data_IF_837445861484
#
_entry.id   IF_837445861484
#
_cell.length_a   1.000
_cell.length_b   1.000
_cell.length_c   1.000
_cell.angle_alpha   90.00
_cell.angle_beta   90.00
_cell.angle_gamma   90.00
#
_symmetry.space_group_name_H-M   'P 1'
#
loop_
_entity.id
_entity.type
_entity.pdbx_description
1 polymer ?
#
# COMPACT_ATOMS: atom_id res chain seq x y z
N UNK A 1 50.21 2.74 48.47
CA UNK A 1 49.80 2.41 47.37
C UNK A 1 48.35 2.34 47.43
N UNK A 2 47.79 2.83 46.71
CA UNK A 2 47.05 4.10 46.61
C UNK A 2 45.85 2.70 45.91
N UNK A 3 44.57 1.78 45.63
CA UNK A 3 44.21 1.34 44.69
C UNK A 3 43.03 2.25 44.50
N UNK A 4 42.91 2.43 43.33
CA UNK A 4 41.87 3.73 42.67
C UNK A 4 41.04 2.67 42.28
N UNK A 5 39.35 2.46 42.47
CA UNK A 5 38.55 1.75 42.47
C UNK A 5 38.22 2.21 40.91
N UNK A 6 37.75 1.44 39.98
CA UNK A 6 37.08 1.63 39.22
C UNK A 6 35.50 2.27 38.85
N UNK A 7 34.95 3.01 38.29
CA UNK A 7 33.31 3.46 38.59
C UNK A 7 32.51 2.24 37.71
N UNK A 8 31.54 1.85 38.66
CA UNK A 8 30.50 1.02 38.26
C UNK A 8 29.79 1.63 36.96
N UNK A 9 30.09 0.59 35.74
CA UNK A 9 29.34 0.90 34.97
C UNK A 9 27.70 0.34 35.14
N UNK A 10 26.88 1.29 35.25
CA UNK A 10 25.23 0.76 35.03
C UNK A 10 25.07 0.70 33.77
N UNK A 11 24.25 -1.01 33.61
CA UNK A 11 23.61 -1.63 32.18
C UNK A 11 22.77 -0.18 32.07
N UNK A 12 23.06 0.08 30.64
CA UNK A 12 21.58 0.92 29.77
C UNK A 12 20.80 0.47 29.83
N UNK A 13 19.48 0.80 30.25
CA UNK A 13 18.35 0.50 30.18
C UNK A 13 17.93 -0.06 28.93
N UNK A 14 18.05 -0.67 27.83
CA UNK A 14 17.60 -1.32 26.36
C UNK A 14 15.85 -0.90 26.62
N UNK A 15 15.40 -0.19 26.26
CA UNK A 15 13.90 -0.43 25.69
C UNK A 15 13.50 -1.51 25.62
N UNK A 16 12.36 -2.19 26.01
CA UNK A 16 11.51 -3.27 25.92
C UNK A 16 11.28 -3.29 24.61
N UNK A 17 11.86 -4.47 23.76
CA UNK A 17 11.55 -4.80 22.69
C UNK A 17 10.26 -4.76 22.25
N UNK A 18 10.38 -4.19 20.65
CA UNK A 18 8.97 -4.51 19.96
C UNK A 18 8.15 -5.22 20.04
N UNK A 19 7.15 -5.11 20.39
CA UNK A 19 5.90 -6.29 20.89
C UNK A 19 4.61 -6.49 19.39
N UNK A 20 5.16 -7.06 18.62
CA UNK A 20 4.77 -7.42 17.23
C UNK A 20 3.00 -7.25 17.33
N UNK A 21 2.79 -7.76 18.42
CA UNK A 21 1.21 -8.85 18.64
C UNK A 21 0.32 -7.18 19.20
N UNK A 22 1.16 -5.85 19.65
CA UNK A 22 0.57 -4.51 19.90
C UNK A 22 0.13 -3.58 18.59
N UNK A 23 0.70 -4.22 17.60
CA UNK A 23 0.51 -3.46 16.33
C UNK A 23 -0.46 -3.75 15.85
N UNK A 24 -0.75 -5.12 15.32
CA UNK A 24 -2.13 -5.77 14.95
C UNK A 24 -3.59 -4.75 15.70
N UNK A 25 -3.10 -4.83 16.77
CA UNK A 25 -4.70 -4.50 17.81
C UNK A 25 -4.64 -3.22 17.48
N UNK A 26 -3.48 -2.58 17.64
CA UNK A 26 -3.89 -0.67 16.90
C UNK A 26 -4.34 -0.88 15.73
N UNK A 27 -3.81 -1.69 14.51
CA UNK A 27 -4.27 -1.27 12.84
C UNK A 27 -5.97 -1.71 13.36
N UNK A 28 -5.97 -3.06 13.98
CA UNK A 28 -7.66 -3.37 14.27
C UNK A 28 -8.62 -2.16 14.62
N UNK A 29 -7.66 -1.06 15.78
CA UNK A 29 -8.92 -0.25 16.17
C UNK A 29 -8.86 0.81 15.08
N UNK A 30 -7.83 1.33 14.45
CA UNK A 30 -8.09 2.35 13.46
C UNK A 30 -8.81 1.91 12.35
N UNK A 31 -8.67 0.69 12.02
CA UNK A 31 -9.61 0.36 10.92
C UNK A 31 -11.15 0.22 10.95
N UNK A 32 -11.33 -0.31 12.70
CA UNK A 32 -12.85 0.05 12.77
C UNK A 32 -13.13 1.74 13.36
N UNK A 33 -12.43 2.57 13.79
CA UNK A 33 -12.44 3.65 13.74
C UNK A 33 -12.93 4.53 12.87
N UNK A 34 -11.93 4.32 11.40
CA UNK A 34 -12.42 4.75 9.96
C UNK A 34 -13.89 4.36 9.74
N UNK A 35 -14.18 2.85 9.89
CA UNK A 35 -15.38 2.63 9.36
C UNK A 35 -16.66 3.62 9.88
N UNK A 36 -16.47 3.57 11.41
CA UNK A 36 -17.46 3.69 12.06
C UNK A 36 -17.67 5.56 12.31
N UNK A 37 -16.58 6.03 12.29
CA UNK A 37 -16.66 7.73 12.75
C UNK A 37 -15.98 8.23 10.87
N UNK A 38 -15.08 7.54 10.37
CA UNK A 38 -14.26 8.17 9.33
C UNK A 38 -13.35 8.78 9.81
N UNK A 39 -12.18 9.50 8.85
CA UNK A 39 -10.78 9.93 9.42
C UNK A 39 -10.92 11.12 9.72
N UNK A 40 -12.28 11.76 9.58
CA UNK A 40 -12.39 13.78 9.78
C UNK A 40 -12.78 13.70 11.51
N UNK A 41 -13.32 12.60 12.16
CA UNK A 41 -13.48 12.51 14.07
C UNK A 41 -12.28 11.32 14.44
N UNK A 42 -11.35 11.26 13.64
CA UNK A 42 -10.76 9.53 14.26
C UNK A 42 -9.26 10.77 14.92
N UNK A 43 -9.28 10.49 16.01
CA UNK A 43 -8.25 10.78 16.89
C UNK A 43 -7.28 9.90 17.50
N UNK A 44 -5.93 10.64 17.75
CA UNK A 44 -5.14 9.43 18.18
C UNK A 44 -4.92 9.19 19.61
N UNK A 45 -6.43 9.70 20.21
CA UNK A 45 -6.84 9.06 22.12
C UNK A 45 -7.76 8.55 21.78
N UNK A 46 -9.14 8.17 21.03
CA UNK A 46 -9.94 7.69 20.19
C UNK A 46 -9.02 6.34 19.65
N UNK A 47 -8.08 6.44 19.27
CA UNK A 47 -7.29 4.87 18.72
C UNK A 47 -6.53 4.34 19.96
N UNK A 48 -5.81 5.11 20.22
CA UNK A 48 -5.53 4.74 22.13
C UNK A 48 -6.60 3.70 23.36
N UNK A 49 -7.57 4.81 23.72
CA UNK A 49 -8.28 4.04 24.18
C UNK A 49 -9.23 2.54 22.94
N UNK A 50 -9.51 2.47 21.85
CA UNK A 50 -10.17 1.72 21.29
C UNK A 50 -9.25 0.43 20.92
N UNK A 51 -7.74 0.53 21.50
CA UNK A 51 -6.46 -0.37 21.00
C UNK A 51 -6.16 -1.02 22.29
N UNK A 52 -7.20 -0.82 23.66
CA UNK A 52 -6.74 -1.03 25.05
C UNK A 52 -5.25 -0.37 25.10
N UNK A 53 -4.34 0.47 24.64
CA UNK A 53 -3.24 1.05 24.92
C UNK A 53 -2.73 2.11 25.36
N UNK A 54 -2.00 2.48 26.41
CA UNK A 54 -1.67 3.78 27.14
C UNK A 54 -1.28 4.76 25.90
N UNK A 55 -1.48 6.25 25.59
CA UNK A 55 -1.46 7.14 24.74
C UNK A 55 0.18 7.69 24.20
N UNK A 56 1.07 7.46 25.19
CA UNK A 56 2.67 7.29 25.02
C UNK A 56 2.59 5.98 24.28
N UNK A 57 2.25 5.21 24.08
CA UNK A 57 2.64 4.08 22.98
C UNK A 57 2.28 4.23 21.38
N UNK A 58 1.01 5.35 21.36
CA UNK A 58 1.45 5.88 20.02
C UNK A 58 1.93 6.88 19.69
N UNK A 59 2.11 7.85 20.49
CA UNK A 59 2.91 8.80 20.19
C UNK A 59 4.61 8.61 20.16
N UNK A 60 4.81 7.60 20.37
CA UNK A 60 6.11 6.94 20.32
C UNK A 60 6.66 6.75 18.78
N UNK A 61 5.51 6.74 18.24
CA UNK A 61 5.33 5.57 17.42
C UNK A 61 4.82 6.96 15.56
N UNK A 62 3.98 6.96 16.02
CA UNK A 62 3.54 8.35 15.34
C UNK A 62 3.28 9.40 16.09
N UNK A 63 4.13 10.33 15.17
CA UNK A 63 3.47 11.54 15.12
C UNK A 63 2.50 12.41 15.21
N UNK A 64 1.93 12.11 14.00
CA UNK A 64 0.55 12.66 13.69
C UNK A 64 -0.55 11.40 13.20
N UNK A 65 -2.06 12.13 13.02
CA UNK A 65 -3.00 11.11 13.22
C UNK A 65 -2.79 10.15 11.18
N UNK A 66 -1.98 11.80 10.52
CA UNK A 66 -1.66 11.14 9.33
C UNK A 66 -0.64 9.96 8.61
N UNK A 67 0.23 9.87 9.74
CA UNK A 67 1.52 8.67 9.67
C UNK A 67 0.97 7.97 10.18
N UNK A 68 0.21 8.49 11.12
CA UNK A 68 -0.82 6.77 12.28
C UNK A 68 -1.47 5.62 10.60
N UNK A 69 -2.26 6.41 10.32
CA UNK A 69 -3.34 6.12 9.55
C UNK A 69 -2.66 5.87 8.04
N UNK A 70 -1.83 6.68 7.42
CA UNK A 70 -0.94 5.99 6.20
C UNK A 70 -0.36 4.88 6.54
N UNK A 71 0.22 4.86 7.77
CA UNK A 71 1.22 3.22 7.88
C UNK A 71 0.79 2.40 8.50
N UNK A 72 -0.92 2.50 8.67
CA UNK A 72 -1.93 0.98 8.60
C UNK A 72 -1.83 0.77 7.54
N UNK A 73 -2.39 1.67 6.40
CA UNK A 73 -3.08 1.45 4.74
C UNK A 73 -1.88 0.91 4.33
N UNK A 74 -0.82 1.24 4.77
CA UNK A 74 0.76 0.90 3.97
C UNK A 74 1.01 -0.91 4.08
N UNK A 75 0.84 -0.80 5.65
CA UNK A 75 1.38 -2.26 6.10
C UNK A 75 -0.24 -3.37 5.61
N UNK A 76 -0.73 -3.26 5.72
CA UNK A 76 -1.93 -3.92 4.80
C UNK A 76 -1.99 -3.75 3.75
N UNK A 77 -1.81 -3.06 2.88
CA UNK A 77 -1.61 -3.27 1.36
C UNK A 77 -0.41 -4.12 1.10
N UNK A 78 0.47 -3.70 1.91
CA UNK A 78 2.04 -4.78 1.80
C UNK A 78 2.07 -6.13 2.32
N UNK A 79 1.14 -6.61 3.08
CA UNK A 79 0.25 -7.81 3.38
C UNK A 79 -0.28 -8.37 2.42
N UNK A 80 -1.33 -7.49 2.03
CA UNK A 80 -2.03 -7.86 0.93
C UNK A 80 -1.12 -8.45 -0.49
N UNK A 81 0.15 -7.64 -0.81
CA UNK A 81 0.74 -8.11 -1.84
C UNK A 81 2.00 -9.16 -1.49
N UNK A 82 1.93 -9.46 -0.30
CA UNK A 82 2.87 -11.00 -0.21
C UNK A 82 2.29 -11.90 -0.46
N UNK A 83 0.59 -11.90 0.51
CA UNK A 83 0.18 -12.66 -0.10
C UNK A 83 -0.48 -13.41 -1.72
N UNK A 84 -0.98 -12.06 -2.19
CA UNK A 84 -0.51 -12.26 -3.64
C UNK A 84 0.87 -12.66 -3.92
N UNK A 85 1.73 -12.34 -3.99
CA UNK A 85 3.05 -12.66 -4.75
C UNK A 85 3.72 -14.43 -3.78
N UNK A 86 2.86 -14.45 -3.18
CA UNK A 86 3.12 -16.42 -2.87
C UNK A 86 1.80 -17.15 -3.48
N UNK A 87 1.21 -16.37 -4.10
CA UNK A 87 0.36 -17.11 -4.59
C UNK A 87 0.08 -17.05 -6.36
N UNK A 88 0.78 -16.11 -6.98
CA UNK A 88 1.44 -15.71 -8.40
C UNK A 88 2.86 -15.28 -8.63
N UNK A 89 3.41 -15.59 -9.24
CA UNK A 89 5.19 -15.11 -9.14
C UNK A 89 4.91 -13.60 -9.95
N UNK A 90 5.87 -12.78 -9.45
CA UNK A 90 6.12 -11.27 -10.47
C UNK A 90 6.79 -11.17 -11.51
N UNK A 91 7.02 -11.92 -11.65
CA UNK A 91 8.03 -12.74 -13.02
C UNK A 91 7.64 -13.93 -13.39
N UNK A 92 6.41 -13.59 -14.92
CA UNK A 92 6.21 -14.52 -15.21
C UNK A 92 6.81 -15.32 -17.05
N UNK A 93 7.64 -14.08 -16.93
CA UNK A 93 8.45 -14.50 -17.84
C UNK A 93 8.03 -13.57 -19.47
N UNK A 94 6.70 -12.70 -18.94
CA UNK A 94 6.31 -12.44 -20.16
C UNK A 94 5.38 -10.87 -19.72
N UNK A 95 5.22 -10.11 -20.47
CA UNK A 95 4.81 -8.99 -20.06
C UNK A 95 3.42 -8.57 -19.83
N UNK A 96 2.63 -9.78 -20.86
CA UNK A 96 1.40 -9.99 -20.62
C UNK A 96 0.75 -10.59 -19.38
N UNK A 97 1.31 -11.46 -19.11
CA UNK A 97 0.96 -12.30 -17.59
C UNK A 97 2.01 -11.69 -16.75
N UNK A 98 2.74 -10.76 -16.81
CA UNK A 98 3.16 -10.11 -15.49
C UNK A 98 1.76 -8.94 -15.20
N UNK A 99 1.33 -8.50 -16.20
CA UNK A 99 0.37 -7.29 -16.01
C UNK A 99 -1.32 -7.73 -15.59
N UNK A 100 -1.16 -9.10 -16.14
CA UNK A 100 -2.08 -9.86 -15.29
C UNK A 100 -1.64 -9.88 -13.69
N UNK A 101 -1.14 -10.75 -13.40
CA UNK A 101 -0.57 -10.72 -12.26
C UNK A 101 -0.72 -9.24 -11.42
N UNK A 102 -0.17 -7.80 -11.66
CA UNK A 102 -0.23 -7.50 -11.31
C UNK A 102 -1.66 -6.45 -10.96
N UNK A 103 -2.51 -6.45 -12.35
CA UNK A 103 -4.07 -5.83 -12.17
C UNK A 103 -4.89 -6.90 -10.98
N UNK A 104 -4.63 -8.11 -10.81
CA UNK A 104 -5.28 -9.19 -10.04
C UNK A 104 -4.86 -8.91 -8.48
N UNK A 105 -3.65 -8.54 -8.41
CA UNK A 105 -3.07 -7.83 -6.85
C UNK A 105 -3.61 -6.62 -6.38
N UNK A 106 -3.96 -5.85 -7.77
CA UNK A 106 -4.81 -4.71 -7.57
C UNK A 106 -6.47 -4.89 -7.09
N UNK A 107 -6.79 -6.28 -7.97
CA UNK A 107 -8.06 -6.82 -7.41
C UNK A 107 -8.39 -6.67 -6.24
N UNK A 108 -7.01 -8.16 -5.86
CA UNK A 108 -7.52 -8.28 -4.29
C UNK A 108 -7.24 -7.41 -3.48
N UNK A 109 -6.21 -5.75 -3.76
CA UNK A 109 -6.82 -5.11 -2.75
C UNK A 109 -7.19 -4.26 -2.33
N UNK A 110 -7.99 -4.24 -3.18
CA UNK A 110 -9.20 -3.02 -3.68
C UNK A 110 -10.62 -3.82 -2.94
N UNK A 111 -10.59 -5.08 -3.02
CA UNK A 111 -11.55 -5.74 -2.06
C UNK A 111 -11.46 -6.57 -0.71
N UNK A 112 -10.10 -5.88 -0.22
CA UNK A 112 -9.12 -6.40 1.34
C UNK A 112 -10.19 -5.49 1.91
N UNK A 113 -9.74 -5.95 3.78
CA UNK A 113 -10.11 -4.55 4.52
C UNK A 113 -9.36 -3.38 3.94
N UNK A 114 -7.96 -3.28 3.61
CA UNK A 114 -7.03 -2.07 2.99
C UNK A 114 -7.87 -1.15 2.00
N UNK A 115 -8.71 -2.38 0.74
CA UNK A 115 -9.22 -1.31 -0.24
C UNK A 115 -10.15 0.01 0.81
N UNK A 116 -11.53 -1.11 1.60
CA UNK A 116 -12.47 -0.17 2.64
C UNK A 116 -11.30 0.81 3.12
N UNK A 117 -10.66 0.84 3.74
CA UNK A 117 -9.87 1.76 4.63
C UNK A 117 -9.44 3.00 3.69
N UNK A 118 -8.69 2.72 2.45
CA UNK A 118 -8.56 3.35 1.05
C UNK A 118 -9.37 3.84 1.04
N UNK A 119 -10.97 3.84 0.67
CA UNK A 119 -11.98 4.05 0.17
C UNK A 119 -12.29 5.54 1.11
N UNK A 120 -12.54 4.96 2.72
CA UNK A 120 -12.88 5.92 3.80
C UNK A 120 -11.60 7.29 3.40
N UNK A 121 -10.25 6.74 3.24
CA UNK A 121 -9.70 7.81 3.43
C UNK A 121 -9.77 9.00 2.05
N UNK A 122 -9.98 8.52 1.13
CA UNK A 122 -9.95 9.32 -0.11
C UNK A 122 -11.18 10.84 -0.26
N UNK A 123 -12.10 10.44 0.25
CA UNK A 123 -12.70 11.56 0.83
C UNK A 123 -12.78 12.50 1.55
N UNK A 124 -11.69 12.32 2.28
CA UNK A 124 -10.61 13.49 3.76
C UNK A 124 -9.84 13.97 2.69
N UNK A 125 -8.94 12.86 1.82
CA UNK A 125 -7.83 14.08 1.21
C UNK A 125 -7.75 15.19 0.59
N UNK A 126 -8.93 15.86 0.03
CA UNK A 126 -9.04 17.37 -0.68
C UNK A 126 -9.46 18.07 0.70
N UNK A 127 -9.58 17.70 2.10
CA UNK A 127 -9.12 18.90 2.80
C UNK A 127 -8.16 18.41 4.32
N UNK A 128 -7.21 17.62 3.62
CA UNK A 128 -6.32 16.92 4.56
C UNK A 128 -4.75 16.92 3.76
N UNK A 129 -4.11 18.42 3.19
CA UNK A 129 -3.17 17.82 2.19
C UNK A 129 -2.04 16.86 2.86
N UNK A 130 -1.85 16.76 3.85
CA UNK A 130 -0.65 15.90 4.72
C UNK A 130 -0.60 14.33 4.36
N UNK A 131 -2.17 14.15 4.70
CA UNK A 131 -2.95 12.95 4.15
C UNK A 131 -2.66 12.75 2.78
N UNK A 132 -2.86 13.13 2.19
CA UNK A 132 -2.49 13.25 0.31
C UNK A 132 -1.55 12.59 0.12
N UNK A 133 -0.29 13.59 0.73
CA UNK A 133 1.07 13.57 0.26
C UNK A 133 1.69 12.33 0.82
N UNK A 134 1.29 11.83 2.12
CA UNK A 134 1.52 10.65 2.85
C UNK A 134 1.24 9.10 2.33
N UNK A 135 -0.54 9.22 1.85
CA UNK A 135 -0.84 8.38 0.89
C UNK A 135 -0.07 8.31 -0.25
N UNK A 136 0.33 9.45 -1.13
CA UNK A 136 0.86 9.40 -2.56
C UNK A 136 2.53 8.48 -1.99
N UNK A 137 3.14 9.29 -1.29
CA UNK A 137 4.40 8.46 -0.80
C UNK A 137 4.30 7.59 -0.32
N UNK A 138 3.37 6.69 0.35
CA UNK A 138 3.31 5.70 0.62
C UNK A 138 2.32 4.57 0.01
N UNK A 139 0.81 4.34 -0.21
CA UNK A 139 0.68 3.16 -1.07
C UNK A 139 0.62 3.05 -2.55
N UNK A 140 0.61 4.51 -2.87
CA UNK A 140 0.88 4.85 -4.31
C UNK A 140 2.17 4.16 -5.03
N UNK A 141 2.84 4.95 -4.31
CA UNK A 141 4.81 4.48 -4.47
C UNK A 141 4.66 3.39 -4.61
N UNK A 142 4.47 2.20 -3.57
CA UNK A 142 4.52 1.10 -3.96
C UNK A 142 3.67 0.63 -5.03
N UNK A 143 2.69 0.54 -5.49
CA UNK A 143 2.13 0.23 -6.84
C UNK A 143 2.72 0.59 -7.72
N UNK A 144 3.37 1.97 -7.85
CA UNK A 144 4.03 2.31 -9.21
C UNK A 144 5.22 1.81 -9.09
N UNK A 145 5.91 1.66 -7.72
CA UNK A 145 7.29 0.87 -7.96
C UNK A 145 7.01 -0.63 -8.62
N UNK A 146 5.91 -1.28 -8.22
CA UNK A 146 5.92 -2.63 -8.88
C UNK A 146 5.76 -2.75 -10.07
N UNK A 147 4.78 -1.55 -11.06
CA UNK A 147 5.22 -2.07 -12.08
C UNK A 147 6.04 -1.13 -12.95
N UNK A 148 7.02 -0.29 -11.83
CA UNK A 148 7.89 0.16 -12.92
C UNK A 148 9.36 -0.56 -12.73
N UNK A 149 9.09 -1.92 -11.81
CA UNK A 149 10.18 -2.77 -11.86
C UNK A 149 9.35 -4.02 -13.05
N UNK A 150 8.26 -3.76 -13.35
CA UNK A 150 7.81 -5.16 -14.24
C UNK A 150 8.34 -4.43 -15.46
N UNK A 151 8.09 -2.84 -15.46
CA UNK A 151 8.20 -2.56 -17.47
C UNK A 151 9.65 -2.81 -17.59
N UNK A 152 10.55 -2.54 -16.47
CA UNK A 152 12.21 -2.59 -16.37
C UNK A 152 12.25 -4.16 -16.88
N UNK A 153 11.56 -5.12 -16.48
CA UNK A 153 11.93 -6.18 -17.11
C UNK A 153 11.80 -7.14 -18.57
N UNK A 154 10.30 -5.97 -18.73
CA UNK A 154 9.78 -5.99 -20.15
C UNK A 154 10.87 -5.11 -21.42
N UNK A 155 11.77 -4.46 -20.67
CA UNK A 155 12.48 -3.68 -21.56
C UNK A 155 13.78 -4.91 -21.66
N UNK A 156 14.39 -5.09 -20.43
CA UNK A 156 15.46 -6.45 -20.72
C UNK A 156 15.34 -6.98 -21.66
N UNK A 157 13.84 -7.82 -21.28
CA UNK A 157 13.43 -8.99 -22.88
C UNK A 157 13.21 -8.38 -23.85
N UNK A 158 13.32 -7.02 -24.01
CA UNK A 158 12.98 -6.71 -25.61
C UNK A 158 11.45 -6.73 -25.71
N UNK A 159 10.38 -6.38 -24.63
CA UNK A 159 8.67 -6.42 -24.98
C UNK A 159 8.24 -5.12 -25.65
N UNK A 160 9.28 -4.75 -25.03
CA UNK A 160 8.61 -2.93 -25.34
C UNK A 160 9.79 -2.02 -25.97
N UNK A 161 9.27 -0.89 -26.80
CA UNK A 161 10.63 -0.05 -27.48
C UNK A 161 10.59 0.91 -26.26
N UNK A 162 12.25 1.48 -26.37
CA UNK A 162 12.46 2.67 -25.22
C UNK A 162 11.77 3.87 -25.64
N UNK A 163 11.40 4.62 -25.07
CA UNK A 163 11.03 5.58 -25.50
C UNK A 163 9.03 5.70 -25.36
N UNK A 164 8.46 4.69 -25.07
CA UNK A 164 6.93 4.20 -24.43
C UNK A 164 6.76 4.59 -23.59
N UNK A 165 6.19 5.75 -23.03
CA UNK A 165 5.81 5.90 -21.60
C UNK A 165 4.92 5.08 -20.26
N UNK A 166 6.01 4.31 -19.63
CA UNK A 166 5.30 3.13 -18.99
C UNK A 166 5.01 4.09 -18.17
N UNK A 167 4.50 5.35 -17.52
CA UNK A 167 3.60 5.92 -16.85
C UNK A 167 2.52 6.19 -17.28
N UNK A 168 2.07 6.32 -18.45
CA UNK A 168 1.11 6.94 -18.86
C UNK A 168 -0.10 5.61 -19.03
N UNK A 169 0.88 4.06 -19.81
CA UNK A 169 0.07 3.00 -19.37
C UNK A 169 -0.04 2.34 -18.08
N UNK A 170 0.64 2.75 -16.98
CA UNK A 170 0.35 2.75 -15.85
C UNK A 170 -0.66 3.08 -15.18
N UNK A 171 -0.98 4.13 -15.72
CA UNK A 171 -2.32 5.39 -15.62
C UNK A 171 -3.48 4.88 -16.41
N UNK A 172 -3.68 4.43 -17.38
CA UNK A 172 -4.34 3.82 -18.17
C UNK A 172 -5.12 2.04 -18.22
N UNK A 173 -4.08 1.44 -17.46
CA UNK A 173 -4.57 0.00 -17.07
C UNK A 173 -4.93 -0.02 -15.79
N UNK A 174 -4.65 0.88 -14.56
CA UNK A 174 -4.82 1.08 -13.20
C UNK A 174 -6.19 2.21 -13.11
N UNK A 175 -6.72 2.79 -13.97
CA UNK A 175 -7.84 3.91 -14.15
C UNK A 175 -9.13 3.36 -13.80
N UNK A 176 -9.19 2.00 -15.02
CA UNK A 176 -10.59 1.38 -15.36
C UNK A 176 -11.43 0.49 -14.01
N UNK A 177 -10.35 -0.01 -13.21
CA UNK A 177 -10.17 -0.58 -12.03
C UNK A 177 -10.50 0.07 -10.70
N UNK A 178 -9.71 1.60 -10.74
CA UNK A 178 -10.25 2.36 -9.74
C UNK A 178 -11.52 3.14 -9.99
N UNK A 179 -12.10 2.76 -11.22
CA UNK A 179 -13.05 4.05 -11.49
C UNK A 179 -14.35 2.85 -11.42
N UNK A 180 -14.08 1.79 -11.98
CA UNK A 180 -15.34 0.64 -11.60
C UNK A 180 -15.56 0.98 -9.57
N UNK A 181 -14.27 0.27 -9.33
CA UNK A 181 -14.37 0.42 -7.36
C UNK A 181 -14.93 1.50 -7.02
N UNK A 182 -14.27 2.55 -7.46
CA UNK A 182 -14.43 4.05 -6.31
C UNK A 182 -15.46 4.84 -6.87
N UNK A 183 -16.16 4.63 -8.21
CA UNK A 183 -16.94 5.83 -8.51
C UNK A 183 -18.61 5.08 -9.23
N UNK A 184 -17.97 4.47 -9.34
CA UNK A 184 -19.61 3.51 -10.37
C UNK A 184 -19.57 2.28 -9.02
N UNK A 185 -18.75 2.37 -8.13
CA UNK A 185 -19.44 1.32 -6.75
C UNK A 185 -19.76 -0.05 -7.28
N UNK A 186 -19.23 -0.47 -8.10
CA UNK A 186 -19.45 -1.95 -8.91
C UNK A 186 -18.20 -2.91 -8.45
N UNK A 187 -18.93 -4.37 -8.60
CA UNK A 187 -17.89 -5.62 -7.77
C UNK A 187 -16.45 -5.42 -9.16
N UNK A 188 -15.49 -5.86 -8.70
CA UNK A 188 -14.47 -5.61 -9.52
C UNK A 188 -13.62 -6.95 -9.18
N UNK A 189 -13.93 -7.79 -9.98
CA UNK A 189 -12.64 -9.69 -9.76
C UNK A 189 -11.57 -9.25 -11.19
N UNK A 190 -11.13 -11.04 -11.12
CA UNK A 190 -9.79 -10.91 -11.93
C UNK A 190 -10.51 -10.96 -13.34
N UNK A 191 -11.41 -11.59 -13.87
CA UNK A 191 -12.20 -11.43 -14.52
C UNK A 191 -12.44 -10.00 -15.41
N UNK A 192 -12.34 -8.77 -14.96
CA UNK A 192 -12.61 -7.60 -15.29
C UNK A 192 -10.96 -7.49 -15.36
N UNK A 193 -10.17 -7.53 -14.16
CA UNK A 193 -8.62 -7.16 -14.34
C UNK A 193 -7.75 -8.30 -15.99
N UNK A 194 -8.30 -9.34 -16.59
CA UNK A 194 -8.42 -9.98 -17.53
C UNK A 194 -8.70 -8.93 -18.58
N UNK A 195 -9.64 -8.68 -18.91
CA UNK A 195 -11.00 -7.93 -19.66
C UNK A 195 -10.06 -6.51 -19.91
N UNK A 196 -9.41 -5.42 -18.96
CA UNK A 196 -8.73 -4.68 -19.04
C UNK A 196 -7.33 -5.21 -19.57
N UNK A 197 -6.52 -6.26 -19.54
CA UNK A 197 -5.32 -6.30 -20.09
C UNK A 197 -5.93 -6.27 -21.27
N UNK A 198 -6.95 -7.19 -22.00
CA UNK A 198 -6.66 -7.61 -23.57
C UNK A 198 -7.45 -6.74 -24.46
N UNK A 199 -8.78 -5.66 -23.91
CA UNK A 199 -9.47 -4.35 -24.34
C UNK A 199 -8.76 -3.34 -24.35
N UNK A 200 -7.63 -3.10 -23.22
CA UNK A 200 -7.14 -1.88 -22.92
C UNK A 200 -5.83 -1.68 -23.01
N UNK A 201 -4.27 -3.03 -22.49
CA UNK A 201 -3.50 -2.89 -21.84
C UNK A 201 -2.78 -3.33 -23.68
N UNK A 202 -2.92 -4.05 -23.65
CA UNK A 202 -2.84 -4.96 -25.37
C UNK A 202 -2.56 -4.46 -26.50
N UNK A 203 -3.90 -4.17 -26.79
CA UNK A 203 -4.06 -3.18 -28.06
C UNK A 203 -2.86 -1.51 -27.92
N UNK A 204 -3.25 -0.93 -27.02
CA UNK A 204 -2.05 0.29 -26.71
C UNK A 204 -0.67 -0.37 -26.69
N UNK A 205 -0.27 -1.39 -26.16
CA UNK A 205 1.28 -1.61 -26.21
C UNK A 205 1.61 -2.12 -27.52
N UNK A 206 0.83 -2.91 -28.43
CA UNK A 206 0.89 -3.30 -29.95
C UNK A 206 1.03 -2.10 -30.73
N UNK A 207 0.25 -1.39 -30.60
CA UNK A 207 0.01 0.11 -31.40
C UNK A 207 1.41 1.11 -30.92
N UNK A 208 1.81 1.15 -29.84
CA UNK A 208 3.02 1.38 -29.29
C UNK A 208 4.25 0.52 -29.71
N UNK A 209 3.98 -0.70 -30.64
CA UNK A 209 5.53 -1.69 -30.80
C UNK A 209 5.95 -2.78 -30.00
N UNK A 210 5.27 -2.50 -29.23
CA UNK A 210 5.02 -4.10 -27.94
C UNK A 210 5.13 -5.21 -28.60
N UNK A 211 6.06 -6.06 -28.46
CA UNK A 211 5.86 -7.70 -28.89
C UNK A 211 5.11 -8.10 -27.46
N UNK A 212 3.92 -8.53 -27.74
CA UNK A 212 2.89 -9.07 -26.79
C UNK A 212 1.56 -9.39 -27.44
#
# INVERSE_FOLDING_TARGET
>A
MAVLSAPDARPSRGGRPRDPSRDGVIRAAILRLLADVGYGALTMDAVASEAGVGKATIYRRWRTKEELVVDTVSDLNAAEAAATAAAEPADTGSLEGDLRVLLRSLVSLVNSPAGAATQALLSSMQHHPALAEAFRGGPVAVWRKAFDDMWARAEQRGEVQKGLSGSLIAEAIGAPIVQRWLVNGEPVDNAFADAVVDVVALPILRAGGAKV
#
